data_IF_319429963015
#
_entry.id   IF_319429963015
#
_cell.length_a   1.000
_cell.length_b   1.000
_cell.length_c   1.000
_cell.angle_alpha   90.00
_cell.angle_beta   90.00
_cell.angle_gamma   90.00
#
_symmetry.space_group_name_H-M   'P 1'
#
loop_
_entity.id
_entity.type
_entity.pdbx_description
1 polymer ?
#
# COMPACT_ATOMS: atom_id res chain seq x y z
N UNK A 1 -0.06 -18.54 72.08
CA UNK A 1 0.78 -19.37 70.65
C UNK A 1 0.23 -18.76 69.08
N UNK A 2 1.34 -18.16 68.89
CA UNK A 2 1.26 -17.90 67.43
C UNK A 2 0.34 -17.75 66.06
N UNK A 3 -0.21 -16.44 66.16
CA UNK A 3 -0.99 -15.52 64.91
C UNK A 3 -0.17 -14.86 64.61
N UNK A 4 1.03 -15.51 63.60
CA UNK A 4 1.93 -13.80 63.10
C UNK A 4 2.18 -14.90 61.87
N UNK A 5 1.95 -14.54 60.87
CA UNK A 5 2.46 -15.36 59.50
C UNK A 5 1.87 -15.30 58.23
N UNK A 6 0.31 -14.44 58.19
CA UNK A 6 -0.16 -14.13 57.13
C UNK A 6 -0.19 -12.82 56.51
N UNK A 7 0.35 -12.00 56.48
CA UNK A 7 0.19 -10.59 56.36
C UNK A 7 1.32 -10.12 55.25
N UNK A 8 2.67 -11.34 55.40
CA UNK A 8 3.35 -10.53 54.48
C UNK A 8 3.75 -11.54 52.79
N UNK A 9 2.61 -12.23 52.52
CA UNK A 9 2.92 -12.40 51.19
C UNK A 9 1.75 -12.03 50.19
N UNK A 10 1.21 -10.89 50.51
CA UNK A 10 0.40 -10.19 50.28
C UNK A 10 1.03 -8.94 49.27
N UNK A 11 1.77 -8.11 50.03
CA UNK A 11 2.90 -7.51 49.72
C UNK A 11 3.42 -7.59 48.52
N UNK A 12 4.13 -8.60 48.16
CA UNK A 12 4.99 -9.13 46.94
C UNK A 12 4.20 -9.04 45.50
N UNK A 13 3.00 -9.80 45.56
CA UNK A 13 2.43 -9.67 44.69
C UNK A 13 1.69 -8.28 43.65
N UNK A 14 1.77 -7.55 44.97
CA UNK A 14 1.34 -5.94 43.69
C UNK A 14 2.71 -5.17 43.34
N UNK A 15 3.97 -5.31 43.64
CA UNK A 15 5.26 -4.82 43.17
C UNK A 15 5.65 -5.14 42.08
N UNK A 16 5.21 -6.36 41.74
CA UNK A 16 5.64 -6.78 40.20
C UNK A 16 4.37 -6.75 38.90
N UNK A 17 3.01 -6.41 39.26
CA UNK A 17 2.23 -5.79 38.59
C UNK A 17 2.71 -4.02 38.00
N UNK A 18 3.33 -3.25 38.49
CA UNK A 18 3.48 -2.20 38.67
C UNK A 18 4.69 -1.92 37.86
N UNK A 19 6.08 -2.84 37.65
CA UNK A 19 6.89 -2.90 36.74
C UNK A 19 6.79 -3.65 35.57
N UNK A 20 5.48 -4.44 35.11
CA UNK A 20 4.89 -4.91 34.03
C UNK A 20 4.37 -3.73 32.91
N UNK A 21 3.64 -3.27 33.55
CA UNK A 21 3.19 -2.00 33.20
C UNK A 21 3.94 -0.62 32.85
N UNK A 22 4.93 0.03 33.64
CA UNK A 22 6.32 0.45 33.25
C UNK A 22 6.75 0.29 32.55
N UNK A 23 7.29 -1.31 31.98
CA UNK A 23 8.49 -1.70 31.64
C UNK A 23 7.70 -2.32 29.82
N UNK A 24 5.58 -2.04 29.69
CA UNK A 24 5.15 -1.58 28.63
C UNK A 24 4.69 -0.50 27.95
N UNK A 25 5.10 0.34 28.77
CA UNK A 25 4.79 1.77 28.74
C UNK A 25 6.20 2.42 28.44
N UNK A 26 6.93 1.65 28.55
CA UNK A 26 8.42 2.09 28.43
C UNK A 26 8.66 1.70 26.57
N UNK A 27 8.17 0.50 26.47
CA UNK A 27 8.29 -0.42 25.02
C UNK A 27 7.28 0.46 23.86
N UNK A 28 5.93 0.91 24.50
CA UNK A 28 5.13 1.63 23.58
C UNK A 28 5.43 3.01 23.64
N UNK A 29 6.84 3.70 24.15
CA UNK A 29 7.37 4.68 24.28
C UNK A 29 8.73 4.92 23.23
N UNK A 30 9.12 3.85 23.50
CA UNK A 30 10.48 3.01 22.16
C UNK A 30 9.77 3.16 20.76
N UNK A 31 8.98 2.11 20.83
CA UNK A 31 7.68 2.23 19.55
C UNK A 31 7.39 3.34 19.19
N UNK A 32 6.95 4.20 19.98
CA UNK A 32 6.60 5.79 19.45
C UNK A 32 7.93 6.69 19.37
N UNK A 33 9.03 6.24 19.71
CA UNK A 33 10.48 7.26 19.53
C UNK A 33 10.52 6.63 18.40
N UNK A 34 10.60 4.91 18.19
CA UNK A 34 10.86 5.42 16.70
C UNK A 34 10.97 5.41 15.02
N UNK A 35 9.77 6.63 15.45
CA UNK A 35 8.50 7.12 14.10
C UNK A 35 9.63 7.63 13.08
N UNK A 36 10.65 8.00 13.16
CA UNK A 36 12.06 9.20 12.62
C UNK A 36 12.21 8.43 11.80
N UNK A 37 12.12 8.62 10.27
CA UNK A 37 12.96 7.91 9.43
C UNK A 37 13.52 8.80 8.60
N UNK A 38 15.26 8.18 8.40
CA UNK A 38 16.21 9.27 7.73
C UNK A 38 16.00 8.74 6.18
N UNK A 39 15.73 9.69 4.89
CA UNK A 39 15.61 9.11 3.73
C UNK A 39 17.43 8.62 3.26
N UNK A 40 17.16 7.63 3.01
CA UNK A 40 18.43 6.90 2.30
C UNK A 40 18.78 8.06 0.65
N UNK A 41 19.98 7.29 0.24
CA UNK A 41 20.33 7.45 -1.18
C UNK A 41 19.58 6.82 -2.26
N UNK A 42 18.67 7.63 -3.56
CA UNK A 42 17.84 6.89 -4.25
C UNK A 42 16.77 6.50 -3.76
N UNK A 43 16.31 6.79 -2.71
CA UNK A 43 14.97 6.48 -1.80
C UNK A 43 13.76 7.89 -2.35
N UNK A 44 12.54 6.76 -2.96
CA UNK A 44 11.67 7.92 -3.16
C UNK A 44 10.29 7.99 -2.12
N UNK A 45 9.55 8.70 -2.14
CA UNK A 45 8.80 8.97 -0.93
C UNK A 45 7.73 7.44 -0.83
N UNK A 46 7.78 6.87 -2.41
CA UNK A 46 7.09 5.90 -2.43
C UNK A 46 7.73 4.33 -1.48
N UNK A 47 9.16 4.38 -1.89
CA UNK A 47 9.63 2.78 -1.87
C UNK A 47 9.39 2.86 -0.56
N UNK A 48 9.88 4.38 0.87
CA UNK A 48 9.43 4.39 1.69
C UNK A 48 7.96 3.85 2.38
N UNK A 49 6.74 4.19 1.75
CA UNK A 49 5.80 3.98 2.23
C UNK A 49 5.65 2.66 2.32
N UNK A 50 6.34 2.17 0.81
CA UNK A 50 5.89 0.31 0.54
C UNK A 50 6.66 -0.22 1.74
N UNK A 51 7.92 0.41 2.11
CA UNK A 51 8.47 -0.58 2.85
C UNK A 51 7.99 -0.59 4.58
N UNK A 52 7.10 0.24 4.65
CA UNK A 52 6.19 0.87 5.89
C UNK A 52 5.19 0.46 6.36
N UNK A 53 4.41 -0.20 5.35
CA UNK A 53 3.20 -0.66 4.62
C UNK A 53 2.20 0.20 5.02
N UNK A 54 2.22 1.77 4.04
CA UNK A 54 1.71 2.97 4.50
C UNK A 54 1.19 3.82 2.85
N UNK A 55 0.77 4.90 2.93
CA UNK A 55 0.83 5.14 1.41
C UNK A 55 1.77 6.89 1.47
N UNK A 56 2.53 7.24 0.30
CA UNK A 56 3.39 8.38 0.53
C UNK A 56 2.62 9.95 0.89
N UNK A 57 1.09 9.50 0.24
CA UNK A 57 0.69 10.49 1.35
C UNK A 57 0.31 11.03 2.36
N UNK A 58 0.17 9.86 2.96
CA UNK A 58 0.38 9.92 4.52
C UNK A 58 1.26 10.06 5.68
N UNK A 59 2.52 9.95 4.85
CA UNK A 59 3.75 10.31 5.01
C UNK A 59 4.03 12.07 4.76
N UNK A 60 3.65 11.99 3.58
CA UNK A 60 3.41 13.53 2.84
C UNK A 60 2.59 14.72 3.99
N UNK A 61 1.23 14.02 4.14
CA UNK A 61 0.84 14.81 4.92
C UNK A 61 1.06 14.92 6.47
N UNK A 62 1.74 14.07 7.17
CA UNK A 62 2.12 13.82 8.34
C UNK A 62 3.27 14.58 8.49
N UNK A 63 4.18 14.77 7.26
CA UNK A 63 5.39 15.33 7.46
C UNK A 63 5.34 17.07 6.80
N UNK A 64 3.94 17.41 6.75
CA UNK A 64 3.88 18.66 5.91
C UNK A 64 4.64 19.20 4.26
N UNK A 65 4.38 18.05 3.53
CA UNK A 65 5.61 18.32 2.22
C UNK A 65 4.27 18.42 1.86
N UNK A 66 4.10 19.58 -0.03
CA UNK A 66 3.47 19.82 -0.15
C UNK A 66 4.25 19.17 -1.66
N UNK A 67 2.71 19.16 -2.73
CA UNK A 67 3.03 18.15 -3.88
C UNK A 67 4.16 18.97 -4.72
N UNK A 68 4.89 18.52 -5.05
CA UNK A 68 5.19 16.93 -6.26
C UNK A 68 5.50 16.25 -4.89
N UNK A 69 5.83 16.79 -3.72
CA UNK A 69 6.25 15.80 -2.35
C UNK A 69 8.41 15.37 -2.84
N UNK A 70 8.76 16.50 -2.60
CA UNK A 70 9.88 16.05 -3.02
C UNK A 70 10.62 15.72 -1.50
N UNK A 71 11.84 14.85 -1.59
CA UNK A 71 11.96 14.28 -0.34
C UNK A 71 13.69 14.31 -0.59
N UNK A 72 15.25 14.11 0.18
CA UNK A 72 16.17 14.51 -0.32
C UNK A 72 17.16 13.42 0.47
N UNK A 73 17.77 12.82 0.58
CA UNK A 73 18.98 12.39 1.22
C UNK A 73 19.27 13.19 2.72
N UNK A 74 19.36 12.22 3.41
CA UNK A 74 19.51 12.63 4.97
C UNK A 74 18.38 13.46 5.66
N UNK A 75 17.05 13.76 5.17
CA UNK A 75 15.72 14.67 5.73
C UNK A 75 15.25 13.36 6.31
N UNK A 76 15.04 14.25 7.10
CA UNK A 76 14.04 13.39 8.60
C UNK A 76 12.58 13.38 8.19
N UNK A 77 11.87 12.36 8.14
CA UNK A 77 10.43 12.03 7.82
C UNK A 77 9.79 11.45 9.20
N UNK A 78 8.37 12.06 9.53
CA UNK A 78 8.13 11.27 10.67
C UNK A 78 6.73 10.52 10.39
N UNK A 79 7.43 9.35 10.44
CA UNK A 79 6.69 7.94 10.43
C UNK A 79 4.76 7.38 11.38
N UNK A 80 5.22 8.22 12.73
CA UNK A 80 4.15 7.87 13.89
C UNK A 80 2.89 8.22 13.50
N UNK A 81 2.05 7.21 13.85
CA UNK A 81 0.39 7.42 13.77
C UNK A 81 -0.26 7.86 12.64
N UNK A 82 0.23 7.21 11.67
CA UNK A 82 -0.07 7.15 9.98
C UNK A 82 -1.58 6.54 9.87
N UNK A 83 -1.78 5.97 10.87
CA UNK A 83 -3.19 5.19 10.54
C UNK A 83 -4.32 6.32 10.81
N UNK A 84 -3.99 6.67 11.66
CA UNK A 84 -5.32 7.81 11.91
C UNK A 84 -5.85 8.87 11.47
N UNK A 85 -5.07 9.21 10.01
CA UNK A 85 -5.70 9.62 9.42
C UNK A 85 -6.56 9.20 8.45
N UNK A 86 -7.17 8.14 8.21
CA UNK A 86 -7.91 7.36 7.19
C UNK A 86 -9.41 7.65 7.82
N UNK A 87 -10.07 7.73 8.69
CA UNK A 87 -11.25 8.09 9.26
C UNK A 87 -12.23 9.39 8.43
N UNK A 88 -11.64 10.26 7.53
CA UNK A 88 -12.67 10.99 7.22
C UNK A 88 -13.16 11.04 5.60
N UNK A 89 -12.60 10.45 5.15
CA UNK A 89 -13.18 10.22 3.44
C UNK A 89 -13.67 8.44 3.08
N UNK A 90 -14.67 8.30 3.75
CA UNK A 90 -15.57 7.02 3.10
C UNK A 90 -16.82 7.62 2.42
N UNK A 91 -16.39 8.30 1.49
CA UNK A 91 -16.29 8.30 -0.01
C UNK A 91 -16.89 7.48 -0.99
N UNK A 92 -18.15 6.45 -0.96
CA UNK A 92 -17.49 5.32 -1.96
C UNK A 92 -16.55 5.15 -3.21
N UNK A 93 -15.61 4.68 -2.99
CA UNK A 93 -14.57 4.97 -4.29
C UNK A 93 -15.09 4.15 -5.44
N UNK A 94 -15.51 4.60 -6.46
CA UNK A 94 -15.42 3.96 -8.05
C UNK A 94 -14.60 3.77 -8.63
N UNK A 95 -14.55 2.12 -9.01
CA UNK A 95 -13.48 2.05 -10.16
C UNK A 95 -14.24 1.51 -11.66
N UNK A 96 -13.23 2.01 -12.12
CA UNK A 96 -14.09 1.44 -13.92
C UNK A 96 -13.18 -0.31 -13.96
N UNK A 97 -13.40 -0.89 -14.73
CA UNK A 97 -12.97 -2.43 -15.15
C UNK A 97 -11.82 -2.10 -15.80
N UNK A 98 -10.54 -2.36 -15.39
CA UNK A 98 -9.39 -2.41 -15.93
C UNK A 98 -8.87 -2.57 -17.47
N UNK A 99 -9.51 -3.57 -17.71
CA UNK A 99 -10.09 -3.99 -19.21
C UNK A 99 -11.58 -4.47 -19.72
N UNK A 100 -11.77 -5.06 -20.92
CA UNK A 100 -13.16 -5.19 -21.70
C UNK A 100 -14.14 -5.74 -20.35
N UNK A 101 -15.17 -5.07 -20.64
CA UNK A 101 -16.39 -6.16 -19.98
C UNK A 101 -16.24 -7.95 -19.86
N UNK A 102 -16.35 -7.56 -20.97
CA UNK A 102 -16.65 -9.11 -22.35
C UNK A 102 -15.52 -10.12 -21.70
N UNK A 103 -13.87 -9.49 -20.67
CA UNK A 103 -13.15 -10.88 -20.87
C UNK A 103 -13.79 -11.29 -19.73
N UNK A 104 -13.23 -12.31 -19.05
CA UNK A 104 -14.04 -12.90 -18.11
C UNK A 104 -13.05 -13.13 -16.55
N UNK A 105 -13.85 -12.06 -15.98
CA UNK A 105 -12.40 -11.82 -14.63
C UNK A 105 -12.98 -13.29 -13.61
N UNK A 106 -11.46 -13.42 -13.13
CA UNK A 106 -11.27 -15.08 -12.30
C UNK A 106 -10.87 -13.82 -11.46
N UNK A 107 -10.26 -15.36 -10.09
CA UNK A 107 -9.67 -14.35 -8.68
C UNK A 107 -8.25 -15.84 -8.32
N UNK A 108 -7.67 -15.00 -7.95
CA UNK A 108 -6.17 -15.41 -7.32
C UNK A 108 -5.98 -15.27 -5.73
N UNK A 109 -6.30 -15.91 -4.65
CA UNK A 109 -6.57 -15.70 -3.66
C UNK A 109 -7.53 -14.65 -3.13
N UNK A 110 -7.13 -13.75 -2.34
CA UNK A 110 -8.03 -12.76 -1.75
C UNK A 110 -8.21 -11.40 -2.17
N UNK A 111 -6.98 -11.04 -2.88
CA UNK A 111 -6.37 -10.05 -3.31
C UNK A 111 -5.65 -9.57 -4.94
N UNK A 112 -5.74 -10.49 -6.05
CA UNK A 112 -5.84 -10.59 -7.39
C UNK A 112 -6.87 -10.86 -8.24
N UNK A 113 -7.40 -9.92 -8.80
CA UNK A 113 -8.42 -9.93 -10.06
C UNK A 113 -7.40 -10.57 -11.28
N UNK A 114 -7.82 -11.98 -11.75
CA UNK A 114 -7.19 -12.35 -13.26
C UNK A 114 -8.33 -11.90 -14.14
N UNK A 115 -7.62 -11.56 -15.37
CA UNK A 115 -8.65 -11.16 -16.57
C UNK A 115 -7.64 -12.20 -17.65
N UNK A 116 -8.21 -13.37 -18.20
CA UNK A 116 -7.98 -14.03 -19.01
C UNK A 116 -8.27 -13.83 -20.46
N UNK A 117 -7.68 -12.92 -21.45
CA UNK A 117 -8.14 -12.33 -22.64
C UNK A 117 -7.40 -12.72 -23.75
N UNK A 118 -6.97 -11.82 -24.84
CA UNK A 118 -6.32 -12.30 -25.50
C UNK A 118 -5.01 -11.37 -25.67
N UNK A 119 -3.74 -11.57 -26.25
CA UNK A 119 -2.62 -10.82 -26.88
C UNK A 119 -3.31 -9.35 -27.63
N UNK A 120 -2.84 -8.44 -26.71
CA UNK A 120 -3.38 -7.67 -27.50
C UNK A 120 -4.69 -6.22 -26.70
N UNK A 121 -5.77 -7.27 -26.39
CA UNK A 121 -6.28 -6.87 -25.80
C UNK A 121 -6.39 -5.53 -24.62
N UNK A 122 -7.02 -4.28 -24.80
CA UNK A 122 -7.06 -3.30 -24.21
C UNK A 122 -6.86 -3.55 -22.44
N UNK A 123 -6.24 -2.56 -21.96
CA UNK A 123 -5.87 -2.71 -20.41
C UNK A 123 -6.12 -0.90 -19.88
N UNK A 124 -6.80 -0.76 -19.49
CA UNK A 124 -7.65 0.98 -18.82
C UNK A 124 -7.11 1.03 -17.61
N UNK A 125 -6.73 2.38 -17.45
CA UNK A 125 -6.74 3.20 -16.16
C UNK A 125 -7.97 2.78 -15.06
N UNK A 126 -8.25 2.69 -13.98
CA UNK A 126 -9.32 2.34 -13.12
C UNK A 126 -10.28 3.64 -12.75
N UNK A 127 -8.91 4.61 -12.81
CA UNK A 127 -9.29 6.19 -12.08
C UNK A 127 -7.93 6.90 -12.33
N UNK A 128 -8.34 8.10 -12.37
CA UNK A 128 -7.32 9.13 -12.64
C UNK A 128 -6.45 8.81 -11.47
N UNK A 129 -4.49 9.39 -11.98
CA UNK A 129 -3.93 8.96 -11.59
C UNK A 129 -2.54 9.33 -11.86
N UNK A 130 -1.62 9.43 -11.42
CA UNK A 130 -0.03 9.20 -11.97
C UNK A 130 0.29 8.20 -12.06
N UNK A 131 1.18 7.44 -13.21
CA UNK A 131 2.39 6.86 -13.33
C UNK A 131 3.49 6.90 -12.69
N UNK A 132 3.68 5.85 -11.59
CA UNK A 132 4.52 5.83 -10.00
C UNK A 132 5.66 5.26 -11.06
N UNK A 133 5.32 3.46 -11.69
CA UNK A 133 5.94 2.43 -12.30
C UNK A 133 5.41 2.06 -13.81
N UNK A 134 6.36 1.89 -14.97
CA UNK A 134 6.31 1.00 -16.19
C UNK A 134 7.18 0.56 -16.39
N UNK A 135 7.20 -0.79 -17.21
CA UNK A 135 8.34 -1.69 -17.50
C UNK A 135 8.35 -2.64 -16.79
N UNK A 136 9.54 -3.55 -17.07
CA UNK A 136 9.99 -4.80 -16.26
C UNK A 136 10.58 -4.43 -14.89
N UNK A 137 9.95 -3.51 -14.02
CA UNK A 137 10.38 -3.55 -13.13
C UNK A 137 10.98 -4.15 -12.15
N UNK A 138 9.42 -5.47 -12.16
CA UNK A 138 9.58 -6.61 -10.90
C UNK A 138 9.53 -7.66 -11.42
N UNK A 139 10.34 -8.43 -11.10
CA UNK A 139 10.56 -10.05 -11.38
C UNK A 139 9.50 -10.74 -11.18
N UNK A 140 8.89 -11.90 -12.15
CA UNK A 140 7.74 -13.04 -11.62
C UNK A 140 6.33 -11.86 -12.19
N UNK A 141 6.42 -10.26 -12.18
CA UNK A 141 5.25 -9.39 -12.92
C UNK A 141 5.21 -9.13 -14.65
N UNK A 142 6.21 -9.53 -14.92
CA UNK A 142 6.68 -8.97 -16.61
C UNK A 142 6.95 -7.94 -16.89
N UNK A 143 6.23 -7.34 -17.47
CA UNK A 143 5.72 -6.00 -18.27
C UNK A 143 4.67 -5.48 -17.03
N UNK A 144 5.20 -3.94 -16.87
CA UNK A 144 4.07 -4.37 -14.93
C UNK A 144 4.02 -2.47 -15.23
N UNK A 145 2.59 -2.16 -14.69
CA UNK A 145 2.23 -0.75 -14.50
C UNK A 145 1.80 -0.44 -13.21
N UNK A 146 1.98 0.92 -12.13
CA UNK A 146 1.62 1.28 -11.06
C UNK A 146 1.11 2.17 -11.02
N UNK A 147 -0.07 2.43 -10.85
CA UNK A 147 -0.88 3.71 -10.75
C UNK A 147 -1.52 4.53 -9.39
N UNK A 148 -1.17 5.59 -8.88
CA UNK A 148 -0.88 6.32 -8.06
C UNK A 148 -1.97 7.28 -8.07
N UNK A 149 -3.43 6.77 -7.64
CA UNK A 149 -4.92 7.75 -7.51
C UNK A 149 -4.67 8.60 -6.50
N UNK A 150 -3.78 9.02 -5.57
CA UNK A 150 -3.66 10.32 -4.82
C UNK A 150 -4.00 10.10 -3.40
N UNK A 151 -4.92 9.14 -3.04
CA UNK A 151 -5.97 8.93 -1.88
C UNK A 151 -5.38 8.03 -1.07
N UNK A 152 -4.15 7.48 -1.16
CA UNK A 152 -3.59 6.26 -0.47
C UNK A 152 -3.51 4.91 -1.19
N UNK A 153 -5.00 4.64 -2.34
CA UNK A 153 -4.57 3.84 -3.53
C UNK A 153 -3.88 3.57 -4.60
N UNK A 154 -3.18 2.46 -4.61
CA UNK A 154 -2.44 2.10 -5.81
C UNK A 154 -3.38 1.41 -6.97
N UNK A 155 -3.20 1.11 -8.24
CA UNK A 155 -3.64 -0.01 -8.87
C UNK A 155 -2.61 -0.64 -9.82
N UNK A 156 -2.73 -1.64 -9.33
CA UNK A 156 -1.15 -2.63 -10.01
C UNK A 156 -1.88 -3.57 -11.56
N UNK A 157 -0.36 -3.57 -12.43
CA UNK A 157 -0.89 -4.32 -13.63
C UNK A 157 -0.01 -5.16 -13.94
N UNK A 158 -0.16 -6.46 -14.09
CA UNK A 158 0.92 -7.47 -14.65
C UNK A 158 0.88 -7.87 -15.86
N UNK A 159 1.88 -8.17 -16.52
CA UNK A 159 1.77 -9.31 -17.91
C UNK A 159 1.17 -8.79 -18.88
N UNK A 160 1.39 -7.52 -18.62
CA UNK A 160 1.27 -6.04 -19.89
C UNK A 160 2.74 -7.05 -21.25
N UNK A 161 1.75 -6.68 -22.56
CA UNK A 161 2.34 -6.74 -23.63
C UNK A 161 3.30 -5.12 -24.07
N UNK A 162 1.67 -4.26 -24.60
CA UNK A 162 2.91 -3.00 -24.96
C UNK A 162 2.12 -2.16 -24.17
N UNK A 163 3.24 -0.96 -23.50
CA UNK A 163 3.04 -0.08 -22.53
C UNK A 163 3.17 1.50 -23.30
N UNK A 164 1.92 1.84 -22.75
CA UNK A 164 1.47 3.20 -23.39
C UNK A 164 1.47 4.48 -22.99
N UNK A 165 2.42 4.44 -21.55
CA UNK A 165 2.30 5.11 -20.63
C UNK A 165 3.93 5.52 -19.88
N UNK A 166 4.48 6.16 -19.39
CA UNK A 166 5.27 6.21 -18.54
C UNK A 166 5.53 6.63 -17.35
N UNK A 167 6.36 6.75 -16.79
CA UNK A 167 6.62 6.79 -15.27
C UNK A 167 6.41 8.67 -14.71
N UNK A 168 5.79 8.69 -14.41
CA UNK A 168 5.34 10.47 -14.06
C UNK A 168 4.19 11.15 -14.97
N UNK A 169 3.70 10.22 -16.11
CA UNK A 169 2.49 10.96 -16.00
C UNK A 169 1.35 10.75 -15.60
N UNK A 170 0.28 11.98 -16.04
CA UNK A 170 -0.75 11.43 -15.36
C UNK A 170 -1.79 10.84 -16.08
N UNK A 171 -2.56 9.91 -15.98
CA UNK A 171 -3.28 8.98 -16.56
C UNK A 171 -5.33 9.63 -16.58
N UNK A 172 -6.01 9.27 -17.29
CA UNK A 172 -7.37 9.55 -16.74
C UNK A 172 -8.12 8.23 -16.68
N UNK A 173 -9.63 8.13 -15.75
CA UNK A 173 -10.08 6.97 -15.57
C UNK A 173 -10.82 6.54 -17.08
N UNK A 174 -10.76 5.51 -17.49
CA UNK A 174 -10.76 4.58 -19.13
C UNK A 174 -9.86 5.09 -19.93
N UNK A 175 -8.59 5.70 -19.83
CA UNK A 175 -7.65 5.95 -20.89
C UNK A 175 -6.76 4.31 -20.46
N UNK A 176 -6.54 3.88 -21.90
CA UNK A 176 -6.00 2.87 -22.54
C UNK A 176 -4.49 3.15 -22.42
N UNK A 177 -3.60 2.25 -21.26
CA UNK A 177 -2.32 2.38 -20.73
C UNK A 177 -1.51 1.54 -21.48
N UNK A 178 -2.12 0.29 -21.80
CA UNK A 178 -1.08 -0.76 -21.95
C UNK A 178 -2.44 -1.97 -22.60
N UNK A 179 -1.63 -2.96 -23.20
CA UNK A 179 -2.11 -3.75 -23.55
C UNK A 179 -2.13 -4.94 -23.10
N UNK A 180 -3.01 -6.35 -22.74
CA UNK A 180 -2.36 -7.61 -22.34
C UNK A 180 -1.89 -8.18 -22.94
N UNK A 181 -0.65 -9.38 -22.27
CA UNK A 181 0.48 -9.75 -22.78
C UNK A 181 0.49 -11.28 -21.99
N UNK A 182 1.15 -11.48 -22.11
CA UNK A 182 1.99 -13.20 -21.53
C UNK A 182 3.26 -13.17 -21.17
N UNK A 183 3.83 -11.88 -20.55
CA UNK A 183 4.82 -11.78 -20.06
C UNK A 183 5.39 -12.51 -18.83
N UNK A 184 6.38 -13.51 -18.87
CA UNK A 184 6.24 -14.44 -17.88
C UNK A 184 5.16 -15.24 -17.29
N UNK A 185 4.50 -15.62 -18.09
CA UNK A 185 3.07 -16.70 -18.07
C UNK A 185 3.31 -17.35 -19.21
N UNK A 186 2.19 -18.53 -19.04
CA UNK A 186 2.11 -19.06 -20.63
C UNK A 186 0.49 -19.30 -21.23
N UNK A 187 0.16 -17.64 -21.00
CA UNK A 187 -1.12 -17.39 -21.65
C UNK A 187 -1.51 -16.12 -21.38
N UNK A 188 -2.11 -15.69 -22.12
CA UNK A 188 -2.74 -13.92 -22.12
C UNK A 188 -3.28 -13.97 -20.80
N UNK A 189 -3.00 -12.53 -20.08
CA UNK A 189 -3.76 -12.95 -18.98
C UNK A 189 -3.10 -11.83 -18.38
N UNK A 190 -4.14 -10.59 -18.06
CA UNK A 190 -4.18 -9.38 -16.84
C UNK A 190 -3.87 -10.18 -15.35
N UNK A 191 -3.11 -9.51 -14.56
CA UNK A 191 -3.52 -9.83 -13.12
C UNK A 191 -3.68 -8.32 -12.59
N UNK A 192 -4.40 -7.77 -11.98
CA UNK A 192 -4.75 -6.62 -11.63
C UNK A 192 -4.90 -7.09 -10.13
N UNK A 193 -4.58 -5.88 -9.63
CA UNK A 193 -4.56 -5.61 -7.79
C UNK A 193 -4.70 -3.66 -7.31
N UNK A 194 -5.51 -3.79 -6.66
CA UNK A 194 -5.77 -2.80 -5.55
C UNK A 194 -5.10 -3.19 -4.40
N UNK A 195 -4.44 -1.98 -3.91
CA UNK A 195 -3.84 -1.51 -2.66
C UNK A 195 -4.17 -0.35 -1.97
N UNK A 196 -4.16 -0.37 -0.95
CA UNK A 196 -4.52 0.78 0.12
C UNK A 196 -3.46 0.94 1.20
N UNK A 197 -2.88 2.27 0.83
CA UNK A 197 -1.80 2.39 2.17
C UNK A 197 -0.44 1.55 2.08
N UNK A 198 -0.14 1.05 1.16
CA UNK A 198 1.03 -0.01 0.86
C UNK A 198 0.26 -1.67 1.25
N UNK A 199 -0.97 -1.86 1.57
CA UNK A 199 -1.35 -3.30 1.91
C UNK A 199 -2.12 -3.97 0.46
N UNK A 200 -2.44 -4.95 0.59
CA UNK A 200 -3.50 -5.50 -0.42
C UNK A 200 -5.07 -5.16 -0.22
N UNK A 201 -5.44 -4.70 -0.87
CA UNK A 201 -7.24 -5.08 -0.95
C UNK A 201 -7.99 -5.93 -1.13
N UNK A 202 -8.57 -6.65 -0.14
CA UNK A 202 -9.55 -7.62 -0.69
C UNK A 202 -10.43 -7.40 -1.38
N UNK A 203 -10.38 -8.53 -2.46
CA UNK A 203 -10.99 -8.07 -3.96
C UNK A 203 -12.69 -7.63 -3.45
N UNK A 204 -13.06 -8.44 -2.71
CA UNK A 204 -14.25 -8.17 -2.00
C UNK A 204 -15.05 -6.91 -1.47
N UNK A 205 -14.22 -5.59 -1.20
CA UNK A 205 -14.17 -4.88 -1.26
C UNK A 205 -13.97 -3.95 -2.69
N UNK A 206 -13.90 -4.13 -3.63
CA UNK A 206 -13.91 -3.38 -4.60
C UNK A 206 -15.00 -3.75 -5.87
N UNK A 207 -15.50 -2.39 -6.02
CA UNK A 207 -17.14 -2.28 -6.84
C UNK A 207 -16.54 -1.63 -7.95
N UNK A 208 -16.46 -2.13 -9.47
CA UNK A 208 -16.44 -2.04 -10.36
C UNK A 208 -17.85 -1.17 -10.84
N UNK A 209 -17.93 -0.34 -11.79
CA UNK A 209 -18.72 0.18 -11.84
C UNK A 209 -18.42 0.53 -13.70
#
# INVERSE_FOLDING_TARGET
MNKISSLFLISIIISSCSTLEQSIDQLYKEVRSSSEYTVKENETLWSIALKNNTSPRKIALRNNLKKPYVIYPGQKLNLSNLESIESKITTAIKWKLPTSPSIKQNREGNFWYIFNGEIGDPIFATRNAKVVLSGPVLPGYGNFIMLDHGDSYLSLYAHCKDIFVRKGEEVLSGQQIATIGSSEINKPTLKFQVRKSGSPVDISEIQFN
#
